data_IF_712267389205
#
_entry.id   IF_712267389205
#
_cell.length_a   1.000
_cell.length_b   1.000
_cell.length_c   1.000
_cell.angle_alpha   90.00
_cell.angle_beta   90.00
_cell.angle_gamma   90.00
#
_symmetry.space_group_name_H-M   'P 1'
#
loop_
_entity.id
_entity.type
_entity.pdbx_description
1 polymer ?
#
# COMPACT_ATOMS: atom_id res chain seq x y z
N UNK A 1 -10.69 9.50 -17.45
CA UNK A 1 -9.32 9.27 -17.40
C UNK A 1 -8.30 10.16 -18.13
N UNK A 2 -8.95 11.38 -18.77
CA UNK A 2 -8.13 12.44 -19.00
C UNK A 2 -7.89 13.15 -18.00
N UNK A 3 -8.73 13.40 -16.95
CA UNK A 3 -8.92 14.69 -15.80
C UNK A 3 -7.77 13.33 -14.63
N UNK A 4 -7.88 12.49 -14.35
CA UNK A 4 -6.71 11.44 -13.77
C UNK A 4 -5.69 11.71 -14.39
N UNK A 5 -5.07 11.93 -15.34
CA UNK A 5 -4.09 11.82 -15.80
C UNK A 5 -3.47 13.28 -15.93
N UNK A 6 -4.00 14.04 -15.89
CA UNK A 6 -4.13 15.25 -15.65
C UNK A 6 -3.78 15.57 -14.26
N UNK A 7 -4.00 15.23 -13.58
CA UNK A 7 -4.20 15.26 -11.81
C UNK A 7 -2.62 15.01 -11.63
N UNK A 8 -2.68 13.86 -12.13
CA UNK A 8 -1.29 12.58 -11.91
C UNK A 8 -0.07 13.43 -12.07
N UNK A 9 0.10 14.30 -13.24
CA UNK A 9 0.71 14.61 -13.75
C UNK A 9 1.55 15.93 -13.33
N UNK A 10 -0.03 16.60 -12.80
CA UNK A 10 0.26 17.86 -11.37
C UNK A 10 0.84 17.60 -10.25
N UNK A 11 0.59 16.78 -10.01
CA UNK A 11 1.22 15.90 -8.21
C UNK A 11 2.49 15.22 -8.63
N UNK A 12 2.90 14.70 -10.10
CA UNK A 12 3.81 14.21 -9.65
C UNK A 12 3.41 12.06 -9.58
N UNK A 13 2.78 11.99 -9.50
CA UNK A 13 2.41 10.76 -9.23
C UNK A 13 2.53 9.54 -10.10
N UNK A 14 3.31 8.75 -10.55
CA UNK A 14 3.51 7.60 -11.67
C UNK A 14 2.86 6.59 -11.27
N UNK A 15 2.51 6.40 -10.72
CA UNK A 15 1.78 5.36 -9.90
C UNK A 15 0.55 5.39 -9.61
N UNK A 16 -0.66 4.58 -10.51
CA UNK A 16 -1.92 4.41 -9.92
C UNK A 16 -2.62 3.43 -9.36
N UNK A 17 -3.32 3.39 -8.66
CA UNK A 17 -4.09 1.50 -8.66
C UNK A 17 -5.57 1.99 -8.83
N UNK A 18 -6.15 0.92 -9.63
CA UNK A 18 -7.64 1.01 -9.97
C UNK A 18 -8.55 -0.06 -9.30
N UNK A 19 -9.26 -0.50 -8.73
CA UNK A 19 -10.19 -0.93 -7.73
C UNK A 19 -10.82 -1.40 -9.24
N UNK A 20 -11.07 -2.84 -9.52
CA UNK A 20 -11.98 -3.41 -10.24
C UNK A 20 -13.16 -4.18 -10.29
N UNK A 21 -13.53 -3.79 -8.54
CA UNK A 21 -14.37 -4.34 -8.07
C UNK A 21 -15.98 -3.95 -8.28
N UNK A 22 -15.99 -2.92 -9.23
CA UNK A 22 -17.26 -1.90 -9.29
C UNK A 22 -17.70 -1.86 -10.78
N UNK A 23 -18.19 -1.27 -11.29
CA UNK A 23 -19.03 -1.08 -12.70
C UNK A 23 -17.81 -0.51 -13.56
N UNK A 24 -16.55 -0.93 -13.44
CA UNK A 24 -15.64 0.69 -13.83
C UNK A 24 -14.63 -0.29 -14.66
N UNK A 25 -15.35 -1.45 -14.71
CA UNK A 25 -14.05 -3.35 -15.27
C UNK A 25 -12.92 -2.30 -16.70
N UNK A 26 -13.57 -1.37 -17.33
CA UNK A 26 -12.76 -1.25 -18.50
C UNK A 26 -12.18 0.10 -18.63
N UNK A 27 -11.80 0.99 -17.21
CA UNK A 27 -11.40 2.17 -17.19
C UNK A 27 -9.69 1.61 -16.68
N UNK A 28 -9.05 0.50 -16.18
CA UNK A 28 -7.74 0.41 -16.08
C UNK A 28 -6.81 0.18 -17.82
N UNK A 29 -8.21 -0.82 -18.29
CA UNK A 29 -7.27 -0.72 -20.13
C UNK A 29 -7.18 0.56 -20.72
N UNK A 30 -8.49 1.75 -20.99
CA UNK A 30 -8.35 3.10 -21.03
C UNK A 30 -7.22 3.33 -20.82
N UNK A 31 -7.52 3.65 -19.27
CA UNK A 31 -6.24 4.60 -18.26
C UNK A 31 -4.75 3.96 -18.93
N UNK A 32 -4.45 2.62 -19.14
CA UNK A 32 -2.89 2.52 -19.24
C UNK A 32 -2.62 2.87 -20.87
N UNK A 33 -3.82 2.91 -22.03
CA UNK A 33 -3.41 3.44 -23.30
C UNK A 33 -2.81 4.81 -23.30
N UNK A 34 -3.65 5.77 -22.42
CA UNK A 34 -3.64 6.69 -22.55
C UNK A 34 -2.18 7.44 -21.50
N UNK A 35 -1.90 6.62 -20.33
CA UNK A 35 -0.82 6.65 -18.92
C UNK A 35 0.61 6.31 -19.39
N UNK A 36 0.88 5.80 -20.76
CA UNK A 36 2.05 5.04 -20.98
C UNK A 36 2.70 6.58 -21.62
N UNK A 37 1.74 7.59 -22.69
CA UNK A 37 2.62 8.38 -22.85
C UNK A 37 3.29 9.29 -22.08
N UNK A 38 2.54 9.63 -20.63
CA UNK A 38 3.41 10.34 -19.48
C UNK A 38 4.18 9.88 -18.27
N UNK A 39 4.56 8.39 -18.54
CA UNK A 39 5.17 7.20 -17.92
C UNK A 39 4.67 7.02 -16.48
N UNK A 40 3.60 7.16 -16.42
CA UNK A 40 2.55 6.59 -15.26
C UNK A 40 1.91 5.47 -15.55
N UNK A 41 2.19 4.20 -14.61
CA UNK A 41 1.77 3.21 -14.65
C UNK A 41 0.62 2.74 -14.37
N UNK A 42 -0.49 2.36 -14.72
CA UNK A 42 -1.56 1.58 -13.92
C UNK A 42 -2.04 -0.16 -13.84
N UNK A 43 -2.19 0.17 -12.24
CA UNK A 43 -2.22 -1.18 -11.69
C UNK A 43 -3.95 -1.52 -12.06
N UNK A 44 -4.00 -2.49 -11.73
CA UNK A 44 -5.60 -3.47 -11.36
C UNK A 44 -5.42 -3.86 -10.18
N UNK A 45 -6.57 -3.73 -9.39
CA UNK A 45 -6.84 -4.46 -8.06
C UNK A 45 -7.91 -5.22 -7.89
N UNK A 46 -8.37 -6.41 -7.83
CA UNK A 46 -9.26 -7.07 -7.37
C UNK A 46 -9.55 -7.59 -5.77
N UNK A 47 -10.07 -7.01 -4.86
CA UNK A 47 -10.16 -7.29 -3.34
C UNK A 47 -11.22 -7.91 -3.13
N UNK A 48 -11.11 -9.30 -2.47
CA UNK A 48 -12.58 -10.60 -2.13
C UNK A 48 -12.41 -10.04 -0.58
N UNK A 49 -11.81 -8.73 0.29
CA UNK A 49 -12.22 -8.27 1.76
C UNK A 49 -13.13 -7.15 1.47
N UNK A 50 -14.13 -7.40 2.47
CA UNK A 50 -15.21 -6.62 2.67
C UNK A 50 -14.36 -4.98 3.07
N UNK A 51 -15.16 -4.11 1.99
CA UNK A 51 -14.37 -3.12 1.96
C UNK A 51 -14.37 -2.01 3.31
N UNK A 52 -15.22 -2.04 4.30
CA UNK A 52 -15.36 -1.82 5.32
C UNK A 52 -14.12 -2.14 6.19
N UNK A 53 -14.00 -3.32 6.02
CA UNK A 53 -13.01 -4.39 6.84
C UNK A 53 -11.71 -3.73 6.36
N UNK A 54 -11.26 -3.48 5.06
CA UNK A 54 -10.33 -3.22 4.54
C UNK A 54 -9.84 -1.69 4.64
N UNK A 55 -10.43 -0.92 5.14
CA UNK A 55 -10.81 0.43 5.18
C UNK A 55 -10.28 0.53 6.52
N UNK A 56 -10.93 0.03 7.82
CA UNK A 56 -10.42 0.07 8.87
C UNK A 56 -8.64 -0.99 9.31
N UNK A 57 -8.53 -1.83 9.05
CA UNK A 57 -7.28 -2.63 8.87
C UNK A 57 -6.17 -1.56 8.37
N UNK A 58 -6.27 -0.69 7.41
CA UNK A 58 -5.62 -0.26 7.18
C UNK A 58 -5.24 1.62 7.60
N UNK A 59 -6.14 1.83 8.14
CA UNK A 59 -6.28 3.38 9.49
C UNK A 59 -5.90 3.19 10.77
N UNK A 60 -6.26 2.05 11.26
CA UNK A 60 -6.43 1.30 12.74
C UNK A 60 -4.92 1.50 13.22
N UNK A 61 -3.82 1.15 12.03
CA UNK A 61 -2.44 1.15 12.86
C UNK A 61 -1.51 2.49 12.62
N UNK A 62 -1.57 2.87 11.67
CA UNK A 62 -1.26 4.27 10.96
C UNK A 62 -1.84 5.54 11.93
N UNK A 63 -3.39 5.26 12.41
CA UNK A 63 -3.22 6.61 13.18
C UNK A 63 -3.54 5.76 14.60
N UNK A 64 -3.46 4.89 15.74
CA UNK A 64 -2.95 4.62 16.50
C UNK A 64 -1.58 4.60 16.77
N UNK A 65 -0.75 4.68 16.37
CA UNK A 65 0.95 5.39 16.12
C UNK A 65 0.97 6.36 15.86
N UNK A 66 0.16 7.43 15.53
CA UNK A 66 0.54 8.59 15.60
C UNK A 66 1.08 8.97 14.50
N UNK A 67 1.66 8.02 13.15
CA UNK A 67 2.18 8.31 11.62
C UNK A 67 1.70 8.91 10.99
N UNK A 68 0.19 9.04 10.38
CA UNK A 68 -0.04 9.26 10.17
C UNK A 68 -0.48 10.88 10.05
N UNK A 69 0.21 11.25 8.44
CA UNK A 69 -0.06 13.08 8.40
C UNK A 69 -1.06 13.13 7.03
N UNK A 70 -1.47 14.34 7.20
CA UNK A 70 -2.62 15.03 6.10
C UNK A 70 -2.07 16.42 5.59
N UNK A 71 -2.27 16.57 4.76
CA UNK A 71 -2.07 18.70 4.43
C UNK A 71 -3.32 19.01 4.60
N UNK A 72 -3.41 20.14 5.29
CA UNK A 72 -4.53 21.13 5.55
C UNK A 72 -5.47 20.95 4.80
N UNK A 73 -5.53 21.13 3.49
CA UNK A 73 -6.71 20.87 2.46
C UNK A 73 -7.57 19.16 2.67
N UNK A 74 -6.42 18.69 2.95
CA UNK A 74 -7.68 17.54 3.55
C UNK A 74 -8.66 17.12 4.44
N UNK A 75 -8.45 18.09 5.69
CA UNK A 75 -9.27 18.35 6.97
C UNK A 75 -10.62 19.56 6.08
N UNK A 76 -10.27 19.92 5.15
CA UNK A 76 -11.29 20.83 4.74
C UNK A 76 -12.32 20.45 3.25
N UNK A 77 -11.30 19.21 2.84
CA UNK A 77 -12.13 18.61 1.45
C UNK A 77 -13.44 17.71 2.44
N UNK A 78 -13.64 17.59 3.56
CA UNK A 78 -14.56 16.79 4.09
C UNK A 78 -14.04 15.28 4.44
N UNK A 79 -13.01 14.61 3.99
CA UNK A 79 -12.52 13.73 4.26
C UNK A 79 -12.19 13.29 5.50
N UNK A 80 -12.03 14.52 6.30
CA UNK A 80 -12.11 14.14 7.68
C UNK A 80 -13.55 14.17 8.36
N UNK A 81 -14.77 14.51 7.81
CA UNK A 81 -16.12 14.32 8.28
C UNK A 81 -16.07 12.79 8.01
N UNK A 82 -16.39 12.16 6.63
CA UNK A 82 -16.27 10.74 6.48
C UNK A 82 -15.49 9.69 7.76
N UNK A 83 -14.22 10.63 7.88
CA UNK A 83 -13.43 9.62 9.13
C UNK A 83 -14.01 10.00 10.25
N UNK A 84 -14.78 11.36 10.86
CA UNK A 84 -15.62 11.21 11.81
C UNK A 84 -16.86 10.48 12.29
N UNK A 85 -17.56 10.13 10.92
CA UNK A 85 -18.48 9.29 10.95
C UNK A 85 -19.01 8.21 10.53
N UNK A 86 -17.50 7.63 10.16
CA UNK A 86 -17.28 6.16 9.82
C UNK A 86 -17.93 5.27 10.65
N UNK A 87 -18.86 4.16 10.29
CA UNK A 87 -19.79 2.91 11.19
C UNK A 87 -19.21 1.79 10.18
N UNK A 88 -18.20 0.89 10.52
CA UNK A 88 -18.08 -0.23 9.85
C UNK A 88 -18.90 -1.29 9.56
N UNK A 89 -20.00 -1.62 10.67
CA UNK A 89 -21.55 -1.56 10.80
C UNK A 89 -22.52 -1.25 9.84
N UNK A 90 -22.20 0.07 9.01
CA UNK A 90 -23.04 0.51 8.07
C UNK A 90 -22.96 -0.08 6.50
N UNK A 91 -23.21 -0.35 5.91
CA UNK A 91 -22.96 -1.37 4.81
C UNK A 91 -22.76 -0.13 3.43
N UNK A 92 -23.50 0.68 3.73
CA UNK A 92 -23.96 2.10 2.57
C UNK A 92 -23.89 3.30 3.03
N UNK A 93 -22.90 4.02 3.32
CA UNK A 93 -22.31 5.14 3.81
C UNK A 93 -21.68 6.12 2.93
N UNK A 94 -20.99 7.25 2.83
CA UNK A 94 -20.35 7.98 2.35
C UNK A 94 -19.23 7.71 2.53
N UNK A 95 -17.59 7.22 1.52
CA UNK A 95 -16.74 6.57 2.38
C UNK A 95 -15.73 6.27 1.12
N UNK A 96 -15.82 7.16 -0.13
CA UNK A 96 -14.85 7.53 -0.91
C UNK A 96 -13.91 7.97 -1.10
N UNK A 97 -13.15 8.95 -0.10
CA UNK A 97 -11.82 9.22 0.65
C UNK A 97 -11.43 8.41 1.42
N UNK A 98 -11.91 8.05 2.40
CA UNK A 98 -11.75 6.72 3.37
C UNK A 98 -11.48 5.43 2.39
N UNK A 99 -12.00 5.03 1.59
CA UNK A 99 -11.82 4.09 0.47
C UNK A 99 -10.33 4.17 -0.63
N UNK A 100 -10.13 5.56 -0.99
CA UNK A 100 -9.05 5.49 -1.70
C UNK A 100 -8.24 6.27 -0.79
N UNK A 101 -8.27 6.58 0.42
CA UNK A 101 -6.94 6.65 1.72
C UNK A 101 -6.41 5.22 1.77
N UNK A 102 -7.34 4.13 1.90
CA UNK A 102 -6.95 3.15 2.42
C UNK A 102 -6.33 2.16 1.51
N UNK A 103 -6.27 2.34 0.42
CA UNK A 103 -5.79 1.88 -1.01
C UNK A 103 -4.31 2.65 -1.07
N UNK A 104 -3.97 3.54 -0.85
CA UNK A 104 -2.95 4.38 -0.77
C UNK A 104 -2.22 3.87 0.40
N UNK A 105 -2.82 3.86 1.83
CA UNK A 105 -2.07 3.33 3.07
C UNK A 105 -2.09 2.21 2.98
N UNK A 106 -2.36 1.00 2.28
CA UNK A 106 -2.08 -0.33 1.93
C UNK A 106 -0.73 -0.27 0.78
N UNK A 107 -0.76 0.16 0.26
CA UNK A 107 0.17 -0.17 -1.02
C UNK A 107 1.87 1.03 -0.55
N UNK A 108 1.78 1.73 0.37
CA UNK A 108 2.56 2.33 1.09
C UNK A 108 3.72 1.63 1.98
N UNK A 109 5.03 1.58 1.34
CA UNK A 109 5.61 0.48 2.67
C UNK A 109 6.14 0.88 4.00
N UNK A 110 5.94 -0.31 4.38
CA UNK A 110 6.35 -0.54 6.28
C UNK A 110 7.36 0.41 6.40
N UNK A 111 7.43 1.01 6.91
CA UNK A 111 8.64 2.15 7.35
C UNK A 111 9.12 1.07 8.85
N UNK A 112 9.98 0.15 8.29
CA UNK A 112 10.83 -0.61 9.39
C UNK A 112 11.80 0.72 9.82
N UNK A 113 11.22 1.25 10.71
CA UNK A 113 12.00 2.40 11.97
C UNK A 113 13.91 1.17 11.71
N UNK A 114 15.13 2.50 11.72
CA UNK A 114 16.06 1.67 11.19
C UNK A 114 17.03 1.97 13.13
N UNK A 115 17.12 0.91 13.46
CA UNK A 115 16.89 0.61 15.42
C UNK A 115 18.46 1.42 15.64
N UNK A 116 18.27 2.69 15.92
CA UNK A 116 19.29 4.03 16.13
C UNK A 116 19.67 3.42 17.43
N UNK A 117 20.82 2.08 17.40
CA UNK A 117 21.50 1.48 18.73
C UNK A 117 23.27 0.80 17.67
N UNK A 118 24.01 0.59 18.08
CA UNK A 118 24.85 -0.09 17.40
C UNK A 118 24.07 -1.41 17.22
N UNK A 119 23.36 -2.02 16.24
CA UNK A 119 23.27 -3.39 15.92
C UNK A 119 24.77 -3.90 15.90
N UNK A 120 25.18 -4.98 17.12
CA UNK A 120 26.85 -5.77 16.63
C UNK A 120 26.02 -6.61 15.38
N UNK A 121 26.97 -5.98 14.36
CA UNK A 121 26.48 -6.90 13.24
C UNK A 121 27.00 -7.99 13.01
N UNK A 122 25.91 -9.33 12.93
CA UNK A 122 25.98 -10.24 13.18
C UNK A 122 25.57 -11.15 11.45
N UNK A 123 27.31 -11.09 10.89
CA UNK A 123 27.14 -11.19 9.40
C UNK A 123 27.45 -12.27 9.30
N UNK A 124 26.63 -13.39 9.38
CA UNK A 124 26.49 -14.85 9.05
C UNK A 124 25.30 -15.06 8.12
N UNK A 125 24.67 -14.93 7.44
CA UNK A 125 23.57 -15.28 6.38
C UNK A 125 24.27 -16.86 5.71
N UNK A 126 25.25 -17.29 5.68
CA UNK A 126 25.83 -18.53 5.87
C UNK A 126 26.39 -19.38 7.10
N UNK A 127 25.12 -20.17 8.03
CA UNK A 127 26.13 -20.94 8.09
C UNK A 127 26.88 -22.34 7.37
N UNK A 128 27.90 -22.53 7.84
CA UNK A 128 29.48 -22.86 6.80
C UNK A 128 29.01 -24.61 6.04
N UNK A 129 29.37 -24.10 4.57
CA UNK A 129 28.70 -25.06 3.78
C UNK A 129 31.02 -25.18 3.95
N UNK A 130 31.03 -25.77 4.90
CA UNK A 130 32.50 -27.42 4.88
C UNK A 130 32.06 -28.55 4.78
N UNK A 131 32.70 -28.76 3.51
CA UNK A 131 32.27 -30.20 2.48
C UNK A 131 33.17 -30.61 3.76
N UNK A 132 32.37 -32.02 4.66
CA UNK A 132 32.88 -32.57 5.70
C UNK A 132 32.99 -33.74 4.94
N UNK A 133 34.40 -33.78 4.04
CA UNK A 133 35.18 -35.34 4.01
C UNK A 133 35.39 -36.27 5.36
N UNK A 134 34.76 -37.62 5.51
CA UNK A 134 34.51 -38.40 6.36
C UNK A 134 35.66 -39.69 5.74
N UNK A 135 36.59 -39.37 5.88
CA UNK A 135 37.74 -40.40 5.66
C UNK A 135 37.11 -41.29 6.59
N UNK A 136 36.59 -42.38 6.49
CA UNK A 136 36.86 -44.02 7.25
C UNK A 136 38.00 -44.58 7.63
N UNK A 137 38.97 -44.28 8.40
CA UNK A 137 40.28 -45.00 8.49
C UNK A 137 40.08 -44.94 10.69
N UNK A 138 40.21 -46.15 11.18
CA UNK A 138 41.20 -47.42 10.90
C UNK A 138 40.86 -48.48 12.20
N UNK A 139 40.98 -50.11 12.34
CA UNK A 139 41.84 -51.02 11.43
C UNK A 139 41.04 -52.21 11.54
N UNK A 140 42.19 -53.17 11.45
CA UNK A 140 42.11 -55.00 11.62
C UNK A 140 41.60 -54.96 12.90
#
# INVERSE_FOLDING_TARGET
VKQLITACVEVGIHHVVVETNGPGGFVPAIARKHATSFGITIEEEFSIVKKNERILDAFEAPLSSGFLYAHRQVFESGAAEQMRQFNPGVKDQPDDYLDAGAGAIARTPVRVERIAGQTETVHHWKYGAKDLEVTLEYNH
#
